data_IF_997399752409
#
_entry.id   IF_997399752409
#
_cell.length_a   1.000
_cell.length_b   1.000
_cell.length_c   1.000
_cell.angle_alpha   90.00
_cell.angle_beta   90.00
_cell.angle_gamma   90.00
#
_symmetry.space_group_name_H-M   'P 1'
#
loop_
_entity.id
_entity.type
_entity.pdbx_description
1 polymer ?
#
# COMPACT_ATOMS: atom_id res chain seq x y z
N UNK A 1 -10.88 -8.58 -11.02
CA UNK A 1 -9.69 -8.57 -9.64
C UNK A 1 -8.09 -8.93 -9.55
N UNK A 2 -8.81 -10.66 -9.49
CA UNK A 2 -7.76 -11.75 -9.35
C UNK A 2 -6.32 -11.39 -10.26
N UNK A 3 -6.59 -11.39 -11.85
CA UNK A 3 -5.65 -10.96 -13.26
C UNK A 3 -5.63 -9.95 -13.36
N UNK A 4 -5.53 -8.31 -12.12
CA UNK A 4 -5.08 -7.27 -11.82
C UNK A 4 -3.61 -7.07 -11.09
N UNK A 5 -2.72 -8.29 -10.56
CA UNK A 5 -2.00 -8.62 -10.03
C UNK A 5 -1.75 -8.10 -8.80
N UNK A 6 -3.12 -8.24 -7.87
CA UNK A 6 -3.70 -8.01 -6.51
C UNK A 6 -2.10 -8.22 -5.89
N UNK A 7 -2.29 -6.91 -4.49
CA UNK A 7 -0.80 -7.06 -3.71
C UNK A 7 -0.85 -8.35 -2.67
N UNK A 8 -0.05 -9.25 -2.84
CA UNK A 8 -0.08 -9.86 -1.89
C UNK A 8 0.48 -9.70 -0.16
N UNK A 9 0.75 -9.86 0.46
CA UNK A 9 0.75 -9.38 2.03
C UNK A 9 0.58 -10.77 2.77
N UNK A 10 2.06 -10.87 3.88
CA UNK A 10 2.33 -11.86 4.46
C UNK A 10 2.02 -11.87 6.25
N UNK A 11 1.28 -12.51 6.40
CA UNK A 11 0.39 -11.99 7.45
C UNK A 11 1.23 -12.34 8.77
N UNK A 12 1.70 -11.26 9.80
CA UNK A 12 2.47 -11.19 10.79
C UNK A 12 4.14 -11.40 10.60
N UNK A 13 4.20 -10.50 9.30
CA UNK A 13 5.52 -10.48 8.68
C UNK A 13 6.36 -8.77 9.56
N UNK A 14 5.37 -7.86 10.01
CA UNK A 14 5.31 -6.73 10.06
C UNK A 14 6.12 -6.78 11.45
N UNK A 15 6.59 -7.91 12.14
CA UNK A 15 6.76 -7.95 13.93
C UNK A 15 8.04 -7.92 14.08
N UNK A 16 9.37 -7.68 14.80
CA UNK A 16 10.66 -7.75 14.91
C UNK A 16 10.79 -9.38 14.72
N UNK A 17 10.30 -10.53 15.16
CA UNK A 17 10.60 -11.81 15.47
C UNK A 17 10.89 -12.05 13.90
N UNK A 18 9.64 -11.82 13.39
CA UNK A 18 9.68 -11.68 11.55
C UNK A 18 10.85 -11.73 10.66
N UNK A 19 11.30 -10.31 11.37
CA UNK A 19 12.47 -9.33 10.61
C UNK A 19 13.90 -10.47 10.83
N UNK A 20 13.57 -10.51 12.40
CA UNK A 20 15.16 -11.56 12.55
C UNK A 20 15.11 -12.59 11.81
N UNK A 21 14.29 -13.48 11.68
CA UNK A 21 13.79 -14.89 11.07
C UNK A 21 13.90 -14.54 9.89
N UNK A 22 13.84 -13.50 9.07
CA UNK A 22 13.64 -13.14 7.91
C UNK A 22 15.35 -12.75 7.37
N UNK A 23 15.95 -11.99 8.13
CA UNK A 23 17.89 -11.54 8.26
C UNK A 23 18.68 -13.00 8.50
N UNK A 24 18.02 -13.69 9.34
CA UNK A 24 19.09 -15.02 9.45
C UNK A 24 18.89 -16.38 7.91
N UNK A 25 17.65 -16.17 7.78
CA UNK A 25 16.69 -17.17 6.74
C UNK A 25 16.92 -16.98 5.19
N UNK A 26 16.84 -15.38 5.21
CA UNK A 26 16.67 -14.91 3.65
C UNK A 26 15.25 -15.13 2.99
N UNK A 27 15.23 -15.40 1.73
CA UNK A 27 14.37 -15.67 1.28
C UNK A 27 13.70 -17.66 1.33
N UNK A 28 14.35 -18.13 1.82
CA UNK A 28 13.68 -19.15 2.97
C UNK A 28 13.13 -19.25 3.97
N UNK A 29 13.23 -18.12 4.66
CA UNK A 29 11.53 -17.40 5.16
C UNK A 29 10.36 -17.61 4.74
N UNK A 30 10.80 -16.38 3.37
CA UNK A 30 9.29 -16.30 2.55
C UNK A 30 8.80 -17.91 2.19
N UNK A 31 9.72 -19.17 1.73
CA UNK A 31 9.15 -19.96 1.23
C UNK A 31 8.15 -21.02 2.40
N UNK A 32 8.94 -20.97 4.03
CA UNK A 32 8.08 -21.54 5.38
C UNK A 32 6.78 -20.93 5.71
N UNK A 33 6.40 -19.52 5.33
CA UNK A 33 5.62 -18.35 5.64
C UNK A 33 4.50 -18.67 4.34
N UNK A 34 5.05 -18.70 3.41
CA UNK A 34 3.94 -18.26 1.72
C UNK A 34 2.43 -18.80 2.24
N UNK A 35 2.49 -19.70 2.96
CA UNK A 35 0.84 -20.14 3.69
C UNK A 35 0.08 -19.22 4.31
N UNK A 36 0.63 -18.20 5.08
CA UNK A 36 0.16 -16.87 5.56
C UNK A 36 -0.27 -15.78 4.71
N UNK A 37 0.23 -16.13 3.84
CA UNK A 37 -0.22 -14.60 2.28
C UNK A 37 -1.40 -14.54 2.11
N UNK A 38 -1.87 -13.02 2.49
CA UNK A 38 -3.60 -13.20 1.80
C UNK A 38 -2.93 -12.30 0.60
N UNK A 39 -4.76 -11.93 -0.30
CA UNK A 39 -4.54 -11.00 -1.37
C UNK A 39 -5.42 -9.80 -1.06
N UNK A 40 -4.87 -8.84 -1.09
CA UNK A 40 -5.36 -7.28 -1.20
C UNK A 40 -6.63 -7.19 -2.75
N UNK A 41 -7.65 -8.10 -2.54
CA UNK A 41 -8.40 -7.52 -3.77
C UNK A 41 -9.31 -6.67 -3.11
N UNK A 42 -8.83 -5.76 -3.93
CA UNK A 42 -9.70 -4.16 -3.73
C UNK A 42 -10.70 -3.74 -4.91
N UNK A 43 -11.55 -3.40 -4.93
CA UNK A 43 -12.61 -2.78 -5.87
C UNK A 43 -12.28 -0.93 -6.02
N UNK A 44 -12.46 -0.36 -7.10
CA UNK A 44 -12.25 1.28 -7.18
C UNK A 44 -13.02 1.91 -5.76
N UNK A 45 -12.01 2.77 -5.17
CA UNK A 45 -12.83 3.21 -4.14
C UNK A 45 -12.39 2.71 -2.74
N UNK A 46 -11.99 1.78 -2.64
CA UNK A 46 -11.05 0.38 -1.48
C UNK A 46 -10.24 0.85 -1.10
N UNK A 47 -9.59 0.78 0.15
CA UNK A 47 -8.33 1.00 0.36
C UNK A 47 -7.81 -0.36 1.25
N UNK A 48 -6.67 -0.75 1.55
CA UNK A 48 -5.84 -1.52 2.35
C UNK A 48 -4.91 -0.65 3.11
N UNK A 49 -5.14 -0.75 4.15
CA UNK A 49 -4.43 -0.45 5.34
C UNK A 49 -3.23 -1.43 5.70
N UNK A 50 -1.80 -1.15 6.25
CA UNK A 50 -0.69 -2.19 7.18
C UNK A 50 -0.26 -1.39 7.69
N UNK A 51 0.67 -2.07 8.27
CA UNK A 51 1.75 -1.31 8.79
C UNK A 51 3.17 -1.88 7.90
N UNK A 52 4.11 -0.88 7.62
CA UNK A 52 4.22 -0.26 6.56
C UNK A 52 6.12 -1.39 6.27
N UNK A 53 5.65 -2.14 7.64
CA UNK A 53 7.21 -3.37 7.97
C UNK A 53 6.41 -4.36 7.54
N UNK A 54 5.20 -4.78 7.10
CA UNK A 54 4.91 -5.93 6.00
C UNK A 54 5.78 -6.71 5.22
N UNK A 55 5.62 -7.44 4.61
CA UNK A 55 6.51 -8.32 3.72
C UNK A 55 5.12 -8.12 2.56
N UNK A 56 5.73 -7.36 1.41
CA UNK A 56 4.39 -7.81 0.60
C UNK A 56 5.18 -7.58 -0.86
N UNK A 57 4.31 -7.65 -1.54
CA UNK A 57 4.68 -7.88 -3.46
C UNK A 57 3.48 -7.65 -4.17
N UNK A 58 3.44 -6.62 -5.44
CA UNK A 58 2.35 -7.05 -6.58
C UNK A 58 2.61 -8.33 -7.02
N UNK A 59 1.21 -8.48 -7.70
CA UNK A 59 1.06 -9.83 -8.31
C UNK A 59 1.46 -9.45 -9.67
N UNK A 60 1.69 -10.46 -10.76
CA UNK A 60 1.56 -9.98 -12.26
C UNK A 60 0.12 -10.22 -12.46
N UNK A 61 0.21 -8.85 -12.92
CA UNK A 61 -1.20 -8.11 -14.02
C UNK A 61 -1.06 -8.97 -15.51
N UNK A 62 -2.14 -9.65 -15.60
CA UNK A 62 -2.57 -10.51 -16.44
C UNK A 62 -3.15 -10.18 -17.79
N UNK A 63 -3.99 -9.27 -17.10
CA UNK A 63 -4.94 -8.68 -17.91
C UNK A 63 -4.32 -7.61 -18.71
N UNK A 64 -5.92 -6.74 -19.60
CA UNK A 64 -5.28 -6.47 -20.66
C UNK A 64 -5.24 -4.93 -20.54
N UNK A 65 -5.34 -4.52 -18.93
CA UNK A 65 -6.02 -2.81 -18.24
C UNK A 65 -4.56 -2.62 -17.70
N UNK A 66 -4.27 -1.74 -17.73
CA UNK A 66 -3.55 -0.97 -16.75
C UNK A 66 -3.83 -0.47 -15.31
N UNK A 67 -3.04 -1.38 -14.00
CA UNK A 67 -3.39 -0.95 -12.78
C UNK A 67 -2.77 -0.06 -12.48
N UNK A 68 -3.44 1.11 -12.15
CA UNK A 68 -3.05 2.42 -10.96
C UNK A 68 -3.54 1.59 -9.25
N UNK A 69 -2.34 2.51 -8.74
CA UNK A 69 -2.36 2.71 -7.38
C UNK A 69 -2.05 4.19 -6.63
N UNK A 70 -3.04 4.19 -5.74
CA UNK A 70 -2.38 5.52 -4.77
C UNK A 70 -1.64 5.19 -3.46
N UNK A 71 -0.77 5.50 -2.99
CA UNK A 71 -0.05 5.18 -1.69
C UNK A 71 -0.37 6.16 -0.94
N UNK A 72 -0.41 6.39 -0.05
CA UNK A 72 -0.42 7.15 1.35
C UNK A 72 0.12 6.27 2.88
N UNK A 73 1.40 7.48 3.35
CA UNK A 73 2.13 6.50 4.53
C UNK A 73 1.78 7.48 5.57
N UNK A 74 1.12 6.83 6.61
CA UNK A 74 0.75 7.70 7.85
C UNK A 74 2.26 7.21 8.71
N UNK A 75 2.69 8.62 9.16
CA UNK A 75 4.19 8.17 10.36
C UNK A 75 3.33 8.69 11.89
N UNK A 76 4.07 8.05 12.76
CA UNK A 76 3.59 8.45 14.00
C UNK A 76 3.98 9.75 14.06
N UNK A 77 3.46 10.62 15.08
CA UNK A 77 3.90 12.03 15.06
C UNK A 77 5.78 11.89 15.58
N UNK A 78 5.82 10.90 16.90
CA UNK A 78 6.73 10.98 17.98
C UNK A 78 7.65 9.95 17.66
N UNK A 79 7.64 9.60 15.93
CA UNK A 79 8.62 8.55 15.32
C UNK A 79 9.74 9.37 15.06
N UNK A 80 11.06 9.31 15.30
CA UNK A 80 12.42 10.05 14.94
C UNK A 80 12.20 9.86 13.16
N UNK A 81 12.19 11.07 12.76
CA UNK A 81 12.53 10.99 11.34
C UNK A 81 13.57 10.39 10.95
N UNK A 82 14.59 10.68 11.24
CA UNK A 82 16.31 10.34 10.54
C UNK A 82 16.34 9.21 10.76
N UNK A 83 15.68 8.15 11.43
CA UNK A 83 16.00 6.68 11.36
C UNK A 83 15.16 5.61 10.13
N UNK A 84 14.08 6.66 9.74
CA UNK A 84 12.92 5.88 8.78
C UNK A 84 13.69 5.21 7.76
N UNK A 85 13.97 3.81 7.54
CA UNK A 85 14.50 3.46 6.38
C UNK A 85 13.80 3.96 4.80
N UNK A 86 12.86 4.55 4.54
CA UNK A 86 12.41 4.94 4.15
C UNK A 86 11.96 6.69 3.37
N UNK A 87 12.51 7.29 4.45
CA UNK A 87 12.48 8.87 4.16
C UNK A 87 12.66 9.45 2.61
N UNK A 88 13.86 8.74 2.06
CA UNK A 88 14.02 8.80 0.57
C UNK A 88 12.88 8.53 -0.07
N UNK A 89 11.95 7.99 0.31
CA UNK A 89 10.66 6.92 -0.73
C UNK A 89 9.84 7.98 -0.84
N UNK A 90 9.93 9.17 0.03
CA UNK A 90 8.54 10.20 0.28
C UNK A 90 8.50 11.12 -0.51
N UNK A 91 7.74 10.95 -1.51
CA UNK A 91 7.75 11.57 -2.49
C UNK A 91 6.46 12.69 -2.23
N UNK A 92 6.37 13.49 -1.32
CA UNK A 92 5.14 14.71 -0.81
C UNK A 92 5.50 15.58 -1.13
N UNK A 93 4.77 16.58 -1.43
CA UNK A 93 5.17 18.22 -2.34
C UNK A 93 4.94 18.79 -1.04
N UNK A 94 6.44 19.82 -0.90
CA UNK A 94 6.39 20.26 0.53
C UNK A 94 5.12 21.33 1.32
N UNK A 95 4.25 22.19 0.29
CA UNK A 95 3.38 22.39 0.48
C UNK A 95 2.11 21.63 1.33
N UNK A 96 2.73 20.02 1.68
CA UNK A 96 1.47 19.06 2.03
C UNK A 96 2.30 18.68 3.25
N UNK A 97 3.61 18.95 3.03
CA UNK A 97 4.39 18.45 5.00
C UNK A 97 3.59 18.79 5.64
N UNK A 98 2.92 18.28 6.93
CA UNK A 98 2.46 18.62 8.40
C UNK A 98 1.06 18.41 8.03
N UNK A 99 0.07 18.97 7.23
CA UNK A 99 -1.08 19.71 6.80
C UNK A 99 -2.08 18.47 6.69
N UNK A 100 -2.02 17.19 6.66
CA UNK A 100 -3.16 16.37 6.90
C UNK A 100 -2.09 15.02 7.69
N UNK A 101 -3.11 14.57 8.84
CA UNK A 101 -3.34 13.70 10.14
C UNK A 101 -4.36 12.53 9.59
N UNK A 102 -4.40 11.30 10.04
CA UNK A 102 -4.46 9.91 8.97
C UNK A 102 -6.29 10.53 9.88
N UNK A 103 -6.69 11.08 11.22
CA UNK A 103 -7.88 11.08 11.69
C UNK A 103 -9.01 12.41 10.29
N UNK A 104 -8.16 13.02 9.88
CA UNK A 104 -8.66 14.01 8.47
C UNK A 104 -9.15 13.16 7.35
N UNK A 105 -8.76 12.02 7.27
CA UNK A 105 -9.35 10.90 6.37
C UNK A 105 -10.83 9.97 6.77
N UNK A 106 -10.62 10.14 7.90
CA UNK A 106 -11.99 9.49 8.53
C UNK A 106 -13.07 10.28 8.67
N UNK A 107 -12.73 11.71 8.81
CA UNK A 107 -13.73 12.59 9.18
C UNK A 107 -14.48 12.97 7.65
N UNK A 108 -14.11 12.98 6.66
CA UNK A 108 -14.34 13.43 5.85
C UNK A 108 -15.64 12.43 4.88
N UNK A 109 -16.75 12.68 5.48
CA UNK A 109 -17.97 11.92 4.77
C UNK A 109 -18.12 12.33 3.41
N UNK A 110 -17.62 11.47 1.92
CA UNK A 110 -18.34 12.37 1.10
C UNK A 110 -19.38 12.87 0.97
N UNK A 111 -19.61 14.24 0.45
CA UNK A 111 -20.35 15.38 -0.34
C UNK A 111 -20.34 15.06 -0.85
N UNK A 112 -21.34 14.31 -2.09
CA UNK A 112 -22.03 13.64 -2.32
C UNK A 112 -20.70 14.29 -4.53
N UNK A 113 -20.05 13.82 -3.98
CA UNK A 113 -18.84 13.50 -5.29
C UNK A 113 -19.42 12.99 -6.74
N UNK A 114 -20.15 13.77 -7.50
CA UNK A 114 -20.23 13.29 -8.97
C UNK A 114 -19.22 13.08 -9.36
N UNK A 115 -18.69 12.18 -10.07
CA UNK A 115 -17.45 11.82 -11.03
C UNK A 115 -17.95 11.94 -12.41
N UNK A 116 -17.88 13.06 -13.10
CA UNK A 116 -17.74 13.33 -14.15
C UNK A 116 -17.81 11.94 -15.33
N UNK A 117 -18.75 11.77 -15.97
CA UNK A 117 -18.11 10.71 -17.21
C UNK A 117 -16.83 11.20 -17.98
N UNK A 118 -15.72 10.00 -17.47
CA UNK A 118 -14.46 10.33 -18.27
C UNK A 118 -14.99 9.74 -19.79
N UNK A 119 -15.67 10.90 -20.57
CA UNK A 119 -15.63 10.35 -22.34
C UNK A 119 -14.74 9.40 -23.03
N UNK A 120 -14.25 8.38 -23.13
CA UNK A 120 -13.77 7.21 -23.91
C UNK A 120 -14.04 8.10 -25.69
N UNK A 121 -13.54 8.96 -25.91
CA UNK A 121 -13.17 9.24 -27.41
C UNK A 121 -11.74 8.70 -27.35
N UNK A 122 -11.34 7.63 -28.50
CA UNK A 122 -10.79 6.98 -29.30
C UNK A 122 -10.37 7.72 -30.17
N UNK A 123 -9.44 8.38 -30.41
CA UNK A 123 -8.74 9.03 -31.89
C UNK A 123 -8.89 7.55 -32.96
N UNK A 124 -9.09 8.05 -34.38
CA UNK A 124 -9.38 6.95 -35.65
C UNK A 124 -7.94 6.74 -36.20
#
# INVERSE_FOLDING_TARGET
IKSMGPTRFVIGSHTANAHQAFDDQGIQYISHISDSAALGLLQTGEATLYDGRILHCGGPNSSQEMRVMFYLTFRCATADGDELANEEAHSILSRYRGRFLLRDLVQQRPKDVSFGAISQQRPQ
#
